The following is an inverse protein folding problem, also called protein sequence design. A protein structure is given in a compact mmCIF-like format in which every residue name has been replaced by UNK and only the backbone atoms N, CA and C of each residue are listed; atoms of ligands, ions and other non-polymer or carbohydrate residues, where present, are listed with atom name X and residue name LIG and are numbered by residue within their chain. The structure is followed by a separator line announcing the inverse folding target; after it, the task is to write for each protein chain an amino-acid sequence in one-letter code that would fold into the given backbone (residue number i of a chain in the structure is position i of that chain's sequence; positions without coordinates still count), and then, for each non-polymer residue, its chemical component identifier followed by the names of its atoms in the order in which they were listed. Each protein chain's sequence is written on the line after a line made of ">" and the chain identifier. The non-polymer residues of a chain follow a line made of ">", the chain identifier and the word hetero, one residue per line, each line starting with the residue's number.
data_IF_957162280257
#
_entry.id   IF_957162280257
#
_cell.length_a   1.000
_cell.length_b   1.000
_cell.length_c   1.000
_cell.angle_alpha   90.00
_cell.angle_beta   90.00
_cell.angle_gamma   90.00
#
_symmetry.space_group_name_H-M   'P 1'
#
loop_
_entity.id
_entity.type
_entity.pdbx_description
1 polymer ?
#
# COMPACT_ATOMS: atom_id res chain seq x y z
N UNK A 1 -1.39 -18.66 -16.86
CA UNK A 1 -2.06 -18.78 -15.37
C UNK A 1 -1.65 -18.29 -14.31
N UNK A 2 -2.86 -17.22 -14.23
CA UNK A 2 -3.14 -16.15 -13.14
C UNK A 2 -3.23 -16.21 -12.12
N UNK A 3 -2.95 -17.31 -11.00
CA UNK A 3 -3.11 -17.77 -9.89
C UNK A 3 -3.77 -16.70 -8.61
N UNK A 4 -4.77 -16.83 -8.39
CA UNK A 4 -5.27 -16.11 -6.69
C UNK A 4 -5.30 -14.72 -6.18
N UNK A 5 -6.22 -13.94 -6.49
CA UNK A 5 -6.93 -12.74 -6.43
C UNK A 5 -7.17 -12.67 -5.17
N UNK A 6 -5.89 -12.62 -3.59
CA UNK A 6 -6.11 -12.17 -2.22
C UNK A 6 -5.86 -11.25 -1.99
N UNK A 7 -6.66 -10.03 -1.59
CA UNK A 7 -7.14 -8.87 -1.09
C UNK A 7 -6.11 -7.89 -1.89
N UNK A 8 -6.65 -7.09 -2.67
CA UNK A 8 -5.41 -5.68 -2.96
C UNK A 8 -6.39 -4.16 -2.58
N UNK A 9 -5.51 -2.94 -2.53
CA UNK A 9 -5.76 -1.67 -2.79
C UNK A 9 -5.18 -1.31 -3.65
N UNK A 10 -5.78 -0.14 -3.88
CA UNK A 10 -4.66 0.76 -5.07
C UNK A 10 -4.28 2.23 -4.22
N UNK A 11 -3.18 1.97 -4.59
CA UNK A 11 -2.17 3.54 -3.96
C UNK A 11 -1.60 4.31 -5.19
N UNK A 12 -1.39 5.51 -4.26
CA UNK A 12 -0.84 6.70 -5.71
C UNK A 12 0.28 6.57 -5.03
N UNK A 13 1.35 7.24 -5.71
CA UNK A 13 2.68 7.81 -6.01
C UNK A 13 2.85 9.63 -7.35
N UNK A 14 3.41 10.10 -6.19
CA UNK A 14 3.62 11.33 -7.48
C UNK A 14 5.02 11.97 -7.79
N UNK A 15 4.68 11.74 -9.22
CA UNK A 15 6.38 12.12 -9.33
C UNK A 15 6.29 13.46 -9.51
N UNK A 16 6.91 14.42 -9.29
CA UNK A 16 7.61 15.48 -9.80
C UNK A 16 8.16 15.75 -10.16
N UNK A 17 8.11 16.68 -11.74
CA UNK A 17 9.43 17.25 -12.44
C UNK A 17 9.11 18.47 -12.74
N UNK A 18 9.90 19.26 -13.09
CA UNK A 18 10.16 20.64 -13.26
C UNK A 18 10.75 20.31 -14.80
N UNK A 19 9.90 20.98 -15.92
CA UNK A 19 9.91 20.81 -16.92
C UNK A 19 11.19 22.12 -17.72
N UNK A 20 11.63 21.92 -18.75
CA UNK A 20 12.33 22.89 -19.47
C UNK A 20 12.11 24.49 -18.98
N UNK A 21 10.96 25.07 -19.08
CA UNK A 21 10.24 25.77 -18.71
C UNK A 21 9.82 26.46 -17.14
N UNK A 22 10.98 25.72 -16.63
CA UNK A 22 10.70 25.73 -14.96
C UNK A 22 8.80 25.88 -14.36
N UNK A 23 8.51 25.15 -15.03
CA UNK A 23 7.04 24.94 -14.38
C UNK A 23 6.81 23.43 -13.99
N UNK A 24 6.58 23.18 -12.35
CA UNK A 24 6.28 22.31 -11.46
C UNK A 24 4.99 21.53 -12.14
N UNK A 25 5.49 20.15 -12.56
CA UNK A 25 4.63 19.18 -12.83
C UNK A 25 4.24 17.54 -12.18
N UNK A 26 3.17 17.34 -11.77
CA UNK A 26 2.78 16.63 -10.75
C UNK A 26 2.00 15.27 -11.99
N UNK A 27 2.87 14.12 -11.52
CA UNK A 27 2.21 12.75 -12.80
C UNK A 27 1.74 11.81 -10.96
N UNK A 28 0.28 11.59 -11.41
CA UNK A 28 0.18 10.54 -10.50
C UNK A 28 0.04 9.09 -10.96
N UNK A 29 0.64 8.34 -10.61
CA UNK A 29 0.64 7.05 -11.08
C UNK A 29 -0.42 6.24 -9.48
N UNK A 30 -0.64 5.35 -10.50
CA UNK A 30 -1.83 4.54 -9.50
C UNK A 30 -0.99 3.04 -9.68
N UNK A 31 -0.82 1.97 -8.50
CA UNK A 31 -0.53 0.92 -8.24
C UNK A 31 -1.14 0.22 -7.59
N UNK A 32 -1.22 -1.13 -7.63
CA UNK A 32 -1.98 -2.31 -6.65
C UNK A 32 -0.68 -2.48 -5.77
N UNK A 33 -1.14 -2.58 -4.16
CA UNK A 33 -0.60 -2.98 -2.87
C UNK A 33 -1.70 -4.98 -2.76
N UNK A 34 -0.84 -6.04 -3.27
CA UNK A 34 -1.36 -7.11 -3.27
C UNK A 34 -1.07 -7.99 -1.72
N UNK A 35 -1.66 -8.88 -1.47
CA UNK A 35 -1.74 -9.14 -0.17
C UNK A 35 -2.24 -10.81 -0.75
N UNK A 36 -1.43 -11.57 -0.59
CA UNK A 36 -1.01 -13.14 -0.93
C UNK A 36 -1.00 -13.62 0.74
N UNK A 37 -1.19 -14.94 0.78
CA UNK A 37 -0.66 -15.88 2.06
C UNK A 37 0.17 -15.91 2.25
N UNK A 38 1.49 -15.25 1.90
CA UNK A 38 2.75 -14.98 2.35
C UNK A 38 3.81 -13.81 2.35
N UNK A 39 2.63 -12.90 1.14
CA UNK A 39 3.34 -11.67 1.21
C UNK A 39 2.48 -10.34 1.24
N UNK A 40 3.22 -9.16 1.25
CA UNK A 40 2.66 -7.90 0.77
C UNK A 40 3.82 -7.27 -0.62
N UNK A 41 3.05 -7.02 -1.41
CA UNK A 41 3.74 -6.77 -2.79
C UNK A 41 3.27 -5.43 -3.17
N UNK A 42 4.52 -4.63 -3.53
CA UNK A 42 4.02 -3.30 -3.89
C UNK A 42 5.08 -3.43 -5.65
N UNK A 43 4.87 -2.12 -5.66
CA UNK A 43 5.42 -1.90 -7.24
C UNK A 43 6.73 -1.86 -6.71
N UNK A 44 7.51 -1.39 -5.63
CA UNK A 44 8.71 -1.18 -5.87
C UNK A 44 9.64 -2.21 -4.27
N UNK A 45 8.42 -2.91 -3.57
CA UNK A 45 9.00 -3.79 -2.47
C UNK A 45 8.03 -5.32 -2.33
N UNK A 46 8.88 -5.94 -1.65
CA UNK A 46 8.21 -7.09 -1.65
C UNK A 46 8.06 -7.82 0.22
N UNK A 47 7.42 -7.70 1.13
CA UNK A 47 7.63 -7.81 2.41
C UNK A 47 6.83 -9.09 2.55
N UNK A 48 7.52 -10.11 3.32
CA UNK A 48 7.37 -11.12 4.19
C UNK A 48 6.39 -11.07 4.99
N UNK A 49 4.94 -12.04 5.41
CA UNK A 49 4.25 -11.41 6.37
C UNK A 49 4.51 -11.33 7.59
N UNK A 50 5.27 -12.62 7.47
CA UNK A 50 6.21 -12.80 9.19
C UNK A 50 6.97 -11.63 9.76
N UNK A 51 7.24 -10.36 8.46
CA UNK A 51 7.59 -9.65 8.92
C UNK A 51 7.22 -7.93 8.76
N UNK A 52 5.68 -8.09 8.72
CA UNK A 52 5.00 -7.03 8.99
C UNK A 52 4.23 -7.26 10.49
N UNK A 53 5.10 -6.30 11.03
CA UNK A 53 3.98 -5.92 12.41
C UNK A 53 2.77 -5.80 12.81
N UNK A 54 2.73 -4.51 11.98
CA UNK A 54 1.18 -4.12 11.79
C UNK A 54 0.82 -3.63 10.64
N UNK A 55 -0.70 -3.50 10.43
CA UNK A 55 -1.12 -2.27 9.29
C UNK A 55 -1.88 -1.12 10.06
N UNK A 56 -1.64 0.35 10.20
CA UNK A 56 -2.25 1.58 10.49
C UNK A 56 -3.20 2.10 9.23
N UNK A 57 -3.81 2.87 9.97
CA UNK A 57 -4.25 4.14 8.33
C UNK A 57 -4.62 5.18 8.99
N UNK A 58 -4.01 6.40 8.62
CA UNK A 58 -4.32 7.69 8.77
C UNK A 58 -5.63 7.83 7.72
N UNK A 59 -6.76 8.62 7.64
CA UNK A 59 -7.73 9.16 7.06
C UNK A 59 -7.30 10.60 6.81
N UNK A 60 -7.64 11.52 5.94
CA UNK A 60 -7.79 12.54 5.45
C UNK A 60 -9.11 13.01 5.57
N UNK A 61 -9.21 14.68 6.07
CA UNK A 61 -10.78 15.34 6.10
C UNK A 61 -11.09 14.86 5.14
N UNK A 62 -10.37 15.31 3.86
CA UNK A 62 -10.71 15.41 2.66
C UNK A 62 -11.34 13.90 1.52
N UNK A 63 -11.15 12.79 2.18
CA UNK A 63 -11.17 11.68 1.75
C UNK A 63 -9.42 10.80 1.68
N UNK A 64 -10.12 10.07 1.36
CA UNK A 64 -8.68 9.05 1.62
C UNK A 64 -7.76 9.03 2.86
N UNK A 65 -6.32 8.62 2.12
CA UNK A 65 -5.90 8.61 3.65
C UNK A 65 -4.27 8.19 3.27
N UNK A 66 -3.44 8.02 4.12
CA UNK A 66 -1.94 6.94 4.22
C UNK A 66 -1.93 5.69 5.33
N UNK A 67 -2.03 4.37 4.02
CA UNK A 67 -1.68 2.88 4.73
C UNK A 67 0.04 2.67 4.98
N UNK A 68 -0.31 2.71 6.40
CA UNK A 68 1.27 2.16 6.79
C UNK A 68 1.56 0.63 7.11
N UNK A 69 2.44 0.11 6.48
CA UNK A 69 2.99 -1.21 7.12
C UNK A 69 4.05 -0.73 8.21
N UNK A 70 3.98 -1.02 9.07
CA UNK A 70 4.79 -1.43 10.16
C UNK A 70 5.88 -2.88 10.34
N UNK A 71 6.96 -2.32 10.04
CA UNK A 71 7.67 -3.94 9.46
C UNK A 71 8.85 -4.09 10.21
N UNK A 72 9.88 -4.84 9.93
CA UNK A 72 11.07 -5.40 10.64
C UNK A 72 12.09 -4.60 10.56
N UNK A 73 11.79 -3.59 8.63
CA UNK A 73 12.79 -2.72 8.87
C UNK A 73 12.40 -1.43 8.48
N UNK A 74 11.21 -0.86 9.46
CA UNK A 74 10.67 0.34 9.33
C UNK A 74 9.07 0.39 9.14
N UNK A 75 9.19 1.67 8.83
CA UNK A 75 7.50 2.10 8.43
C UNK A 75 7.26 2.33 6.87
N UNK A 76 6.71 1.51 6.34
CA UNK A 76 6.36 2.19 4.53
C UNK A 76 5.15 2.69 4.89
N UNK A 77 5.31 3.76 3.70
CA UNK A 77 3.54 4.88 3.60
C UNK A 77 3.21 4.83 2.37
N UNK A 78 2.03 4.16 2.03
CA UNK A 78 0.89 4.27 1.07
C UNK A 78 -0.16 4.80 1.07
N UNK A 79 0.13 6.14 -0.36
CA UNK A 79 -1.41 6.91 0.11
C UNK A 79 -2.50 6.48 -0.84
N UNK A 80 -3.67 5.94 -0.15
CA UNK A 80 -4.88 5.52 -0.69
C UNK A 80 -5.99 6.36 -0.89
N UNK A 81 -6.56 6.29 -1.72
CA UNK A 81 -8.14 7.06 -1.54
C UNK A 81 -9.60 5.81 -1.40
N UNK A 82 -8.97 4.76 -1.50
CA UNK A 82 -10.10 3.93 -0.77
C UNK A 82 -10.17 3.57 0.56
N UNK A 83 -11.25 3.09 1.43
CA UNK A 83 -11.12 2.48 2.39
C UNK A 83 -10.43 0.86 2.62
N UNK A 84 -9.24 0.87 3.56
CA UNK A 84 -8.40 0.34 3.85
C UNK A 84 -9.02 -1.03 4.50
N UNK A 85 -10.47 -1.28 4.73
CA UNK A 85 -11.14 -1.56 5.72
C UNK A 85 -10.79 -3.32 5.52
N UNK A 86 -10.78 -3.83 4.31
CA UNK A 86 -10.92 -5.43 3.94
C UNK A 86 -9.65 -5.49 3.79
N UNK A 87 -8.77 -5.10 2.82
CA UNK A 87 -7.15 -5.33 3.22
C UNK A 87 -6.62 -5.68 4.71
N UNK A 88 -7.26 -4.71 5.57
CA UNK A 88 -6.61 -4.78 7.04
C UNK A 88 -7.17 -5.94 7.72
N UNK A 89 -8.45 -6.19 7.53
CA UNK A 89 -8.89 -7.19 8.31
C UNK A 89 -8.15 -8.60 7.47
N UNK A 90 -8.02 -8.97 6.04
CA UNK A 90 -7.42 -9.83 5.52
C UNK A 90 -5.91 -10.30 5.96
N UNK A 91 -5.52 -9.06 6.47
CA UNK A 91 -4.20 -9.53 6.81
C UNK A 91 -4.30 -9.89 8.33
N UNK A 92 -5.06 -9.48 9.08
CA UNK A 92 -5.02 -9.23 10.08
C UNK A 92 -5.42 -11.06 10.30
N UNK A 93 -6.86 -11.56 9.44
CA UNK A 93 -7.18 -13.19 9.29
C UNK A 93 -6.14 -13.99 8.88
N UNK A 94 -4.91 -13.29 8.29
CA UNK A 94 -3.86 -14.46 7.46
C UNK A 94 -2.87 -14.55 8.94
N UNK A 95 -2.69 -13.60 9.59
CA UNK A 95 -1.66 -13.12 10.61
C UNK A 95 -1.87 -14.27 12.05
N UNK A 96 -3.88 -14.34 12.03
CA UNK A 96 -3.93 -15.27 12.96
C UNK A 96 -3.99 -16.98 13.22
N UNK A 97 -4.34 -16.90 11.81
CA UNK A 97 -4.11 -18.67 11.02
C UNK A 97 -2.41 -18.80 11.50
N UNK A 98 -1.89 -18.52 11.97
CA UNK A 98 0.19 -18.70 12.06
C UNK A 98 0.01 -18.48 13.44
#
# INVERSE_FOLDING_TARGET
>A
MKALSEHSIIYIEIERKIDFYYQMQQIEMQYELLLNSDKIISASHQFELRNVHDISHKTFSFGGGILYLHTNQGVFSYKIQANPASFIHAFKSLKAQR
#
